data_IF_013110453567
#
_entry.id   IF_013110453567
#
_cell.length_a   1.000
_cell.length_b   1.000
_cell.length_c   1.000
_cell.angle_alpha   90.00
_cell.angle_beta   90.00
_cell.angle_gamma   90.00
#
_symmetry.space_group_name_H-M   'P 1'
#
loop_
_entity.id
_entity.type
_entity.pdbx_description
1 polymer ?
#
# COMPACT_ATOMS: atom_id res chain seq x y z
N UNK A 1 68.01 18.27 29.79
CA UNK A 1 66.74 19.07 29.16
C UNK A 1 66.40 19.00 27.80
N UNK A 2 66.28 17.71 27.03
CA UNK A 2 65.46 17.26 26.29
C UNK A 2 64.37 16.45 25.78
N UNK A 3 64.25 15.83 27.13
CA UNK A 3 63.23 14.77 27.16
C UNK A 3 61.79 15.12 27.53
N UNK A 4 61.82 16.55 27.70
CA UNK A 4 60.33 16.80 28.23
C UNK A 4 59.78 17.48 27.23
N UNK A 5 60.00 17.74 26.33
CA UNK A 5 58.92 18.37 24.47
C UNK A 5 58.41 17.03 24.20
N UNK A 6 58.65 15.81 23.92
CA UNK A 6 58.26 14.76 23.07
C UNK A 6 56.97 14.43 23.85
N UNK A 7 56.66 14.98 25.03
CA UNK A 7 55.81 13.78 25.55
C UNK A 7 54.31 14.84 24.96
N UNK A 8 54.74 16.16 24.44
CA UNK A 8 53.16 17.06 24.96
C UNK A 8 52.66 17.14 24.01
N UNK A 9 53.12 16.62 22.59
CA UNK A 9 52.73 16.00 21.09
C UNK A 9 51.37 14.95 20.77
N UNK A 10 52.00 13.80 21.72
CA UNK A 10 51.22 12.74 21.52
C UNK A 10 49.75 12.70 22.30
N UNK A 11 49.29 13.69 22.76
CA UNK A 11 48.11 13.67 23.28
C UNK A 11 47.51 14.08 23.18
N UNK A 12 47.56 15.48 22.10
CA UNK A 12 46.40 16.24 21.44
C UNK A 12 45.71 15.29 19.71
N UNK A 13 46.91 14.29 19.54
CA UNK A 13 46.51 13.36 17.79
C UNK A 13 45.88 12.43 18.12
N UNK A 14 45.28 12.01 19.56
CA UNK A 14 44.56 10.77 20.03
C UNK A 14 43.19 11.75 20.18
N UNK A 15 42.96 12.68 20.60
CA UNK A 15 41.49 13.37 21.13
C UNK A 15 41.06 13.55 19.72
N UNK A 16 42.15 14.38 18.68
CA UNK A 16 41.31 14.66 17.10
C UNK A 16 40.85 13.70 16.59
N UNK A 17 41.56 12.58 16.37
CA UNK A 17 41.28 11.06 16.12
C UNK A 17 39.78 10.68 16.41
N UNK A 18 39.83 10.51 17.73
CA UNK A 18 38.61 10.03 18.52
C UNK A 18 37.10 10.81 17.66
N UNK A 19 37.28 12.19 17.86
CA UNK A 19 36.32 13.34 17.59
C UNK A 19 35.84 13.24 15.96
N UNK A 20 36.59 12.46 14.72
CA UNK A 20 36.33 12.44 13.90
C UNK A 20 36.01 11.39 13.29
N UNK A 21 36.02 10.29 13.91
CA UNK A 21 35.61 9.00 14.15
C UNK A 21 33.90 8.68 14.36
N UNK A 22 33.78 9.95 15.93
CA UNK A 22 32.20 9.88 16.22
C UNK A 22 31.59 10.65 15.39
N UNK A 23 31.81 11.01 14.77
CA UNK A 23 31.11 12.02 13.73
C UNK A 23 30.03 11.36 12.53
N UNK A 24 31.55 10.48 12.09
CA UNK A 24 31.08 9.80 11.19
C UNK A 24 29.96 8.27 11.16
N UNK A 25 29.68 7.80 12.65
CA UNK A 25 28.83 7.19 12.62
C UNK A 25 27.36 7.58 13.25
N UNK A 26 26.93 9.06 12.87
CA UNK A 26 25.65 9.73 12.95
C UNK A 26 25.13 9.99 12.00
N UNK A 27 25.50 9.30 10.59
CA UNK A 27 24.56 9.50 9.24
C UNK A 27 24.57 8.37 8.64
N UNK A 28 23.61 7.38 9.20
CA UNK A 28 22.82 6.92 8.58
C UNK A 28 21.24 6.02 8.91
N UNK A 29 20.35 6.98 9.34
CA UNK A 29 19.10 6.24 9.25
C UNK A 29 17.94 7.29 8.24
N UNK A 30 18.76 6.94 7.32
CA UNK A 30 17.98 7.41 6.15
C UNK A 30 16.83 6.17 6.23
N UNK A 31 15.59 6.59 6.24
CA UNK A 31 14.46 5.77 6.49
C UNK A 31 14.44 5.99 5.08
N UNK A 32 15.06 5.00 4.54
CA UNK A 32 14.80 4.25 2.74
C UNK A 32 13.06 3.95 2.44
N UNK A 33 12.60 4.84 2.56
CA UNK A 33 11.49 4.77 1.85
C UNK A 33 11.26 3.73 0.96
N UNK A 34 10.75 2.94 0.99
CA UNK A 34 10.84 1.47 -0.22
C UNK A 34 10.49 1.84 -1.17
N UNK A 35 10.59 2.03 -2.23
CA UNK A 35 9.96 2.33 -3.78
C UNK A 35 8.65 1.89 -3.42
N UNK A 36 7.72 3.56 -3.82
CA UNK A 36 6.13 2.76 -4.39
C UNK A 36 6.28 1.53 -5.68
N UNK A 37 5.56 1.00 -5.18
CA UNK A 37 5.19 0.23 -6.48
C UNK A 37 4.02 0.75 -7.62
N UNK A 38 5.08 0.61 -8.40
CA UNK A 38 4.43 1.33 -10.20
C UNK A 38 2.33 0.43 -10.29
N UNK A 39 1.79 1.82 -10.29
CA UNK A 39 0.74 1.49 -11.01
C UNK A 39 0.71 0.28 -11.78
N UNK A 40 -0.28 -0.40 -11.54
CA UNK A 40 -0.62 -1.42 -12.70
C UNK A 40 -2.52 -1.18 -13.11
N UNK A 41 -2.46 -1.93 -14.40
CA UNK A 41 -3.94 -1.91 -15.06
C UNK A 41 -4.55 -3.41 -14.76
N UNK A 42 -5.49 -3.59 -13.91
CA UNK A 42 -6.23 -4.47 -13.49
C UNK A 42 -7.82 -4.39 -14.28
N UNK A 43 -8.01 -5.40 -14.75
CA UNK A 43 -9.37 -6.26 -16.09
C UNK A 43 -10.82 -6.37 -14.73
N UNK A 44 -11.58 -6.41 -15.30
CA UNK A 44 -12.57 -6.82 -14.30
C UNK A 44 -14.24 -7.35 -15.45
N UNK A 45 -13.81 -8.41 -15.59
CA UNK A 45 -15.16 -8.92 -16.47
C UNK A 45 -16.53 -8.66 -16.05
N UNK A 46 -17.39 -8.24 -16.23
CA UNK A 46 -18.87 -7.87 -16.21
C UNK A 46 -19.81 -9.04 -16.98
N UNK A 47 -20.68 -9.54 -15.85
CA UNK A 47 -20.97 -10.51 -16.59
C UNK A 47 -22.18 -10.25 -16.87
N UNK A 48 -22.64 -9.13 -16.79
CA UNK A 48 -24.05 -8.35 -17.11
C UNK A 48 -23.96 -7.36 -18.50
N UNK A 49 -22.94 -6.78 -18.84
CA UNK A 49 -22.26 -6.77 -20.22
C UNK A 49 -21.44 -6.96 -21.03
N UNK A 50 -20.86 -8.19 -20.58
CA UNK A 50 -19.66 -8.79 -21.28
C UNK A 50 -18.59 -8.01 -21.73
N UNK A 51 -18.46 -7.09 -21.28
CA UNK A 51 -17.27 -5.88 -21.19
C UNK A 51 -16.59 -6.30 -20.41
N UNK A 52 -14.99 -6.28 -20.40
CA UNK A 52 -14.35 -5.92 -19.94
C UNK A 52 -13.60 -4.17 -18.92
N UNK A 53 -13.43 -4.35 -18.17
CA UNK A 53 -13.69 -2.54 -17.23
C UNK A 53 -11.92 -3.01 -16.90
N UNK A 54 -11.34 -1.81 -17.17
CA UNK A 54 -9.92 -1.56 -16.74
C UNK A 54 -10.53 -0.61 -15.72
N UNK A 55 -8.86 -0.80 -14.88
CA UNK A 55 -8.86 0.21 -13.53
C UNK A 55 -7.50 0.64 -13.15
N UNK A 56 -6.85 1.50 -12.88
CA UNK A 56 -5.75 2.01 -13.08
C UNK A 56 -5.60 1.40 -11.55
N UNK A 57 -4.81 0.67 -10.67
CA UNK A 57 -4.77 0.35 -9.57
C UNK A 57 -2.82 0.41 -9.08
N UNK A 58 -3.01 1.08 -7.56
CA UNK A 58 -1.87 1.12 -6.64
C UNK A 58 -1.94 -0.40 -5.83
N UNK A 59 -1.13 -1.46 -6.52
CA UNK A 59 -0.72 -2.11 -5.58
C UNK A 59 -0.42 -2.32 -3.83
N UNK A 60 -1.08 -2.53 -2.81
CA UNK A 60 -0.91 -2.29 -1.43
C UNK A 60 -0.92 -3.90 -0.89
N UNK A 61 0.76 -4.49 -0.80
CA UNK A 61 1.17 -5.71 -0.53
C UNK A 61 1.48 -5.81 0.87
N UNK A 62 2.52 -4.81 1.37
CA UNK A 62 3.26 -4.45 3.03
C UNK A 62 1.98 -4.23 3.84
N UNK A 63 2.74 -4.79 4.81
CA UNK A 63 1.95 -4.16 6.06
C UNK A 63 1.80 -2.94 6.09
N UNK A 64 2.74 -1.61 5.77
CA UNK A 64 2.81 -0.47 5.51
C UNK A 64 2.35 -0.09 4.81
N UNK A 65 2.34 -0.19 3.35
CA UNK A 65 1.29 -0.12 2.36
C UNK A 65 -0.03 -0.46 2.62
N UNK A 66 -1.29 -1.58 3.31
CA UNK A 66 -1.76 -1.55 3.50
C UNK A 66 -2.80 -0.77 4.75
N UNK A 67 -1.51 -0.66 5.69
CA UNK A 67 -2.51 -0.09 6.91
C UNK A 67 -2.33 1.52 6.43
N UNK A 68 -1.65 2.11 5.41
CA UNK A 68 -1.65 3.73 4.66
C UNK A 68 -2.95 3.53 3.61
N UNK A 69 -2.80 3.07 2.93
CA UNK A 69 -4.22 2.92 1.99
C UNK A 69 -4.31 4.31 1.43
N UNK A 70 -5.30 4.73 1.37
CA UNK A 70 -5.67 6.18 1.08
C UNK A 70 -5.54 7.12 1.77
N UNK A 71 -5.08 7.31 3.01
CA UNK A 71 -4.97 8.22 3.86
C UNK A 71 -4.00 9.66 3.26
N UNK A 72 -4.59 11.03 3.71
CA UNK A 72 -4.20 11.87 3.72
C UNK A 72 -3.80 12.26 1.84
N UNK A 73 -4.70 11.65 1.30
CA UNK A 73 -4.87 11.52 -0.18
C UNK A 73 -5.47 12.85 -0.43
N UNK A 74 -4.55 14.05 -1.84
CA UNK A 74 -5.67 15.16 -2.27
C UNK A 74 -6.76 14.38 -2.84
N UNK A 75 -7.03 13.74 -3.80
CA UNK A 75 -7.74 13.20 -4.96
C UNK A 75 -7.51 11.93 -5.39
N UNK A 76 -8.29 11.32 -5.77
CA UNK A 76 -8.58 9.93 -6.14
C UNK A 76 -9.49 9.92 -7.53
N UNK A 77 -8.32 9.97 -8.57
CA UNK A 77 -9.19 10.58 -9.60
C UNK A 77 -10.28 8.86 -10.20
N UNK A 78 -11.33 9.48 -11.27
CA UNK A 78 -12.17 8.10 -11.62
C UNK A 78 -11.70 7.25 -12.31
N UNK A 79 -11.85 6.17 -12.33
CA UNK A 79 -10.92 5.03 -13.02
C UNK A 79 -9.71 4.47 -12.42
N UNK A 80 -8.93 5.17 -11.53
CA UNK A 80 -7.75 4.36 -10.39
C UNK A 80 -8.79 3.88 -9.29
N UNK A 81 -7.48 3.20 -8.55
CA UNK A 81 -7.95 3.02 -6.95
C UNK A 81 -6.44 1.95 -6.85
N UNK A 82 -7.20 1.09 -5.31
CA UNK A 82 -6.03 0.77 -4.75
C UNK A 82 -6.07 -0.76 -4.64
N UNK A 83 -5.50 -1.91 -5.53
CA UNK A 83 -5.49 -2.99 -4.79
C UNK A 83 -4.96 -3.47 -3.94
N UNK A 84 -5.18 -3.94 -2.56
CA UNK A 84 -4.79 -4.77 -1.31
C UNK A 84 -4.44 -6.36 -1.64
N UNK A 85 -3.06 -6.71 -1.54
CA UNK A 85 -3.51 -8.01 -1.75
C UNK A 85 -2.63 -9.16 -0.41
N UNK A 86 -3.27 -9.89 -0.05
CA UNK A 86 -2.83 -10.54 0.82
C UNK A 86 -2.67 -12.07 0.62
N UNK A 87 -1.55 -12.52 1.26
CA UNK A 87 -1.04 -13.79 1.04
C UNK A 87 -2.04 -14.98 1.26
N UNK A 88 -2.89 -14.81 2.09
CA UNK A 88 -3.69 -15.96 2.48
C UNK A 88 -5.44 -14.98 1.83
N UNK A 89 -6.29 -16.45 2.22
CA UNK A 89 -7.63 -15.66 2.32
C UNK A 89 -7.58 -15.71 3.92
N UNK A 90 -8.55 -14.49 4.29
CA UNK A 90 -9.21 -14.29 5.53
C UNK A 90 -9.98 -13.06 5.66
N UNK A 91 -10.78 -12.82 6.68
CA UNK A 91 -11.63 -12.17 6.65
C UNK A 91 -10.68 -10.66 7.15
N UNK A 92 -10.78 -9.74 5.89
CA UNK A 92 -10.39 -8.14 5.96
C UNK A 92 -10.69 -7.05 6.34
N UNK A 93 -10.64 -6.21 7.40
CA UNK A 93 -11.25 -4.99 8.16
C UNK A 93 -10.22 -3.95 7.94
N UNK A 94 -11.19 -3.05 6.89
CA UNK A 94 -10.92 -1.36 7.02
C UNK A 94 -11.65 -0.86 7.91
N UNK A 95 -10.88 0.26 7.39
CA UNK A 95 -11.36 2.00 8.04
C UNK A 95 -11.39 3.40 7.42
N UNK A 96 -11.42 4.13 7.29
CA UNK A 96 -11.66 5.35 6.86
C UNK A 96 -10.53 6.34 7.60
N UNK A 97 -9.75 6.18 8.78
CA UNK A 97 -9.06 6.55 8.90
C UNK A 97 -7.62 7.60 8.19
N UNK A 98 -7.93 8.84 8.41
CA UNK A 98 -7.24 10.05 7.88
C UNK A 98 -7.42 10.22 6.17
N UNK A 99 -8.80 10.06 6.08
CA UNK A 99 -9.22 9.45 4.75
C UNK A 99 -9.97 10.71 4.17
N UNK A 100 -10.20 11.84 3.60
CA UNK A 100 -10.63 12.90 3.56
C UNK A 100 -11.69 12.29 2.34
N UNK A 101 -11.32 11.63 1.49
CA UNK A 101 -12.31 11.50 0.12
C UNK A 101 -13.23 10.00 0.38
N UNK A 102 -14.87 9.87 0.01
CA UNK A 102 -15.26 8.99 0.31
C UNK A 102 -15.37 7.98 -0.51
N UNK A 103 -14.92 6.81 -0.06
CA UNK A 103 -14.56 5.41 -1.21
C UNK A 103 -15.67 4.11 -1.04
N UNK A 104 -15.68 3.75 -2.14
CA UNK A 104 -16.39 2.25 -1.98
C UNK A 104 -15.20 1.12 -2.37
N UNK A 105 -15.35 0.20 -1.45
CA UNK A 105 -14.25 -1.20 -1.56
C UNK A 105 -14.97 -2.06 -1.76
N UNK A 106 -14.59 -2.89 -2.71
CA UNK A 106 -14.82 -4.40 -3.47
C UNK A 106 -13.73 -5.63 -2.63
N UNK A 107 -14.38 -6.18 -2.21
CA UNK A 107 -14.30 -7.84 -1.66
C UNK A 107 -14.07 -8.62 -2.52
N UNK A 108 -12.92 -9.10 -2.69
CA UNK A 108 -12.34 -9.97 -3.77
C UNK A 108 -11.77 -11.61 -3.43
N UNK A 109 -12.30 -12.90 -3.99
CA UNK A 109 -11.69 -13.79 -3.43
C UNK A 109 -10.70 -14.72 -3.83
N UNK A 110 -9.57 -15.22 -3.58
CA UNK A 110 -8.83 -16.05 -4.17
C UNK A 110 -9.00 -17.03 -5.64
N UNK A 111 -10.21 -17.04 -6.23
CA UNK A 111 -10.86 -17.21 -7.50
C UNK A 111 -10.77 -15.84 -8.42
N UNK A 112 -10.35 -14.73 -7.77
CA UNK A 112 -10.47 -12.91 -8.64
C UNK A 112 -12.48 -12.81 -8.41
N UNK A 113 -13.17 -13.52 -7.56
CA UNK A 113 -14.50 -13.07 -7.67
C UNK A 113 -14.83 -11.89 -6.69
N UNK A 114 -15.35 -10.42 -7.31
CA UNK A 114 -16.40 -10.12 -6.31
C UNK A 114 -17.06 -10.50 -5.24
N UNK A 115 -16.80 -10.57 -4.24
CA UNK A 115 -17.79 -11.31 -3.00
C UNK A 115 -18.91 -10.07 -2.64
N UNK A 116 -18.65 -9.10 -2.32
CA UNK A 116 -18.87 -7.96 -1.29
C UNK A 116 -18.86 -6.49 -2.31
N UNK A 117 -19.52 -5.35 -2.02
CA UNK A 117 -19.02 -3.91 -2.56
C UNK A 117 -19.45 -3.36 -1.36
N UNK A 118 -19.15 -1.98 -0.54
CA UNK A 118 -19.63 -1.34 0.48
C UNK A 118 -18.84 0.01 0.18
N UNK A 119 -19.93 1.04 0.46
CA UNK A 119 -19.74 2.33 0.89
C UNK A 119 -18.95 2.52 2.24
N UNK A 120 -17.93 3.85 1.81
CA UNK A 120 -16.95 4.01 2.81
C UNK A 120 -16.98 5.25 3.48
N UNK A 121 -17.72 6.01 4.43
CA UNK A 121 -17.77 7.54 4.50
C UNK A 121 -16.25 7.70 5.20
N UNK A 122 -15.70 9.37 4.47
CA UNK A 122 -14.26 9.95 4.73
C UNK A 122 -14.52 9.99 6.29
N UNK A 123 -13.16 9.62 6.76
CA UNK A 123 -12.86 9.72 8.31
C UNK A 123 -13.59 8.66 9.50
N UNK A 124 -14.11 7.71 9.02
CA UNK A 124 -15.31 6.85 10.18
C UNK A 124 -13.59 5.94 10.77
N UNK A 125 -14.22 5.87 11.68
CA UNK A 125 -13.52 4.53 12.15
C UNK A 125 -13.97 3.53 12.55
N UNK A 126 -15.37 3.43 12.06
CA UNK A 126 -16.45 2.27 12.06
C UNK A 126 -15.45 0.96 10.67
N UNK A 127 -15.57 -0.16 11.37
CA UNK A 127 -14.53 -1.14 11.12
C UNK A 127 -16.10 -1.35 9.56
N UNK A 128 -15.34 -1.75 8.29
CA UNK A 128 -16.18 -2.20 7.05
C UNK A 128 -15.27 -3.75 7.02
N UNK A 129 -15.96 -4.78 7.51
CA UNK A 129 -15.24 -6.18 7.23
C UNK A 129 -16.23 -7.05 6.45
N UNK A 130 -15.23 -7.93 5.38
CA UNK A 130 -15.97 -8.82 5.23
C UNK A 130 -16.49 -10.12 5.50
N UNK A 131 -17.53 -10.37 4.76
CA UNK A 131 -18.18 -11.74 5.19
C UNK A 131 -18.00 -12.74 5.18
N UNK A 132 -17.39 -12.93 3.85
CA UNK A 132 -16.16 -13.71 3.02
C UNK A 132 -14.95 -13.88 3.52
N UNK A 133 -14.17 -15.02 3.50
CA UNK A 133 -12.53 -15.23 3.72
C UNK A 133 -12.57 -14.74 2.14
N UNK A 134 -11.80 -13.78 1.91
CA UNK A 134 -11.28 -13.00 0.70
C UNK A 134 -9.94 -12.91 0.84
N UNK A 135 -8.83 -12.82 -0.15
CA UNK A 135 -7.62 -12.25 -1.13
C UNK A 135 -7.11 -10.87 -1.40
N UNK A 136 -8.29 -10.12 -1.91
CA UNK A 136 -7.81 -9.09 -2.30
C UNK A 136 -9.24 -7.94 -1.92
N UNK A 137 -8.40 -6.89 -1.88
CA UNK A 137 -9.94 -6.37 -1.58
C UNK A 137 -9.63 -4.69 -2.52
N UNK A 138 -10.20 -4.11 -3.15
CA UNK A 138 -9.98 -2.82 -4.23
C UNK A 138 -10.89 -1.95 -4.13
N UNK A 139 -10.35 -0.56 -3.43
CA UNK A 139 -10.90 0.61 -3.07
C UNK A 139 -10.71 1.90 -4.76
N UNK A 140 -11.70 2.00 -4.47
CA UNK A 140 -12.32 3.13 -5.41
C UNK A 140 -12.86 4.65 -4.82
N UNK A 141 -12.59 5.42 -5.96
CA UNK A 141 -13.74 7.11 -6.04
C UNK A 141 -15.08 6.62 -5.71
N UNK A 142 -15.93 6.75 -4.25
CA UNK A 142 -17.29 6.25 -4.26
C UNK A 142 -18.29 6.24 -5.81
N UNK A 143 -19.12 5.18 -5.50
CA UNK A 143 -20.19 5.42 -6.75
C UNK A 143 -19.04 4.42 -8.41
N UNK A 144 -17.73 4.69 -8.29
CA UNK A 144 -17.39 4.55 -8.99
C UNK A 144 -18.09 3.01 -9.90
N UNK A 145 -17.84 1.60 -8.94
CA UNK A 145 -18.37 0.74 -9.54
C UNK A 145 -19.90 0.42 -9.87
N UNK A 146 -20.34 1.19 -9.26
CA UNK A 146 -22.09 1.61 -9.68
C UNK A 146 -21.88 1.94 -11.76
N UNK A 147 -21.12 3.04 -11.44
CA UNK A 147 -20.98 3.75 -12.92
C UNK A 147 -20.26 3.15 -14.15
N UNK A 148 -19.47 2.07 -13.25
CA UNK A 148 -18.66 1.39 -14.28
C UNK A 148 -19.37 0.08 -14.52
N UNK A 149 -20.59 -0.44 -14.15
CA UNK A 149 -21.23 -1.61 -13.94
C UNK A 149 -20.66 -2.57 -13.42
N UNK A 150 -19.76 -2.31 -12.47
CA UNK A 150 -19.29 -3.79 -11.92
C UNK A 150 -20.23 -3.38 -10.56
N UNK A 151 -20.52 -4.96 -10.24
CA UNK A 151 -21.38 -5.88 -9.64
C UNK A 151 -20.88 -6.97 -8.52
N UNK A 152 -21.00 -7.57 -7.15
CA UNK A 152 -21.00 -8.78 -6.92
C UNK A 152 -21.11 -9.55 -7.84
N UNK A 153 -20.13 -10.92 -7.50
CA UNK A 153 -20.23 -11.70 -9.05
C UNK A 153 -19.44 -11.40 -9.90
N UNK A 154 -19.32 -10.39 -10.28
CA UNK A 154 -18.14 -9.93 -11.21
C UNK A 154 -16.86 -10.41 -11.20
N UNK A 155 -15.82 -10.65 -11.81
CA UNK A 155 -14.36 -11.37 -11.65
C UNK A 155 -12.76 -10.30 -12.46
N UNK A 156 -11.88 -10.62 -11.50
CA UNK A 156 -11.11 -10.20 -12.42
C UNK A 156 -10.82 -11.15 -13.39
N UNK A 157 -10.06 -10.66 -14.83
CA UNK A 157 -9.67 -11.65 -15.63
C UNK A 157 -8.64 -12.48 -15.27
N UNK A 158 -8.26 -13.74 -16.06
CA UNK A 158 -7.47 -14.51 -15.89
C UNK A 158 -5.96 -14.10 -15.41
N UNK A 159 -5.69 -12.70 -16.24
CA UNK A 159 -4.30 -11.79 -16.23
C UNK A 159 -4.34 -10.99 -15.49
N UNK A 160 -5.02 -10.60 -14.74
CA UNK A 160 -5.14 -9.98 -13.74
C UNK A 160 -5.01 -10.55 -12.40
N UNK A 161 -5.55 -11.58 -12.15
CA UNK A 161 -5.62 -12.36 -11.25
C UNK A 161 -4.46 -13.36 -11.01
N UNK A 162 -3.70 -13.46 -12.11
CA UNK A 162 -2.28 -13.91 -12.15
C UNK A 162 -0.71 -13.14 -11.99
N UNK A 163 -1.53 -12.05 -11.98
CA UNK A 163 -0.29 -11.15 -11.74
C UNK A 163 -0.51 -10.49 -10.34
N UNK A 164 -1.71 -10.42 -9.76
CA UNK A 164 -1.96 -9.83 -8.43
C UNK A 164 -1.88 -11.57 -7.53
N UNK A 165 -1.19 -12.69 -8.17
CA UNK A 165 -0.80 -13.61 -7.35
C UNK A 165 1.00 -13.58 -7.43
N UNK A 166 1.23 -13.15 -8.59
CA UNK A 166 2.73 -13.20 -8.47
C UNK A 166 3.46 -12.05 -7.42
N UNK A 167 2.53 -10.86 -7.49
CA UNK A 167 3.02 -9.84 -6.19
C UNK A 167 2.66 -9.95 -4.61
N UNK A 168 2.24 -11.45 -4.33
CA UNK A 168 1.61 -11.57 -3.35
C UNK A 168 2.70 -12.07 -2.54
N UNK A 169 3.89 -12.93 -3.28
CA UNK A 169 4.69 -13.49 -2.84
C UNK A 169 6.14 -13.73 -1.75
#
# INVERSE_FOLDING_TARGET
>A
MYFYFIQKRLKHTSAVLCFLILVAAAVSCTNAERPKREPMTILIESKSTKTTIPIEVEPAVTAQEQERGFMNRKEIPDGTGMIFVFKRDQKLRFWMKDTPHPLSIAFIDSTGRIREIYDMQPFSLDIIASTYSVRYALEVAQGYFERAGINAGNKLSTESLERLKAIAQ
#
